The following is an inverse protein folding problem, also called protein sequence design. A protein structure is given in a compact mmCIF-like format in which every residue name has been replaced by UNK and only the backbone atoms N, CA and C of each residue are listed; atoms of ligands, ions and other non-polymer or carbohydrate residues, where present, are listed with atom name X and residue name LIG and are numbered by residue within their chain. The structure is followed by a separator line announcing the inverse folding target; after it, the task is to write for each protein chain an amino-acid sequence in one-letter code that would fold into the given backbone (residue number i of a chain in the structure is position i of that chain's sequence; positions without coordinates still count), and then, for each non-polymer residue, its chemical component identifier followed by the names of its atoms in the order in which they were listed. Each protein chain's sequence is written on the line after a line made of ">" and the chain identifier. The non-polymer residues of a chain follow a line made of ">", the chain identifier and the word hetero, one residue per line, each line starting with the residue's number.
data_IF_141378682410
#
_entry.id   IF_141378682410
#
_cell.length_a   1.000
_cell.length_b   1.000
_cell.length_c   1.000
_cell.angle_alpha   90.00
_cell.angle_beta   90.00
_cell.angle_gamma   90.00
#
_symmetry.space_group_name_H-M   'P 1'
#
loop_
_entity.id
_entity.type
_entity.pdbx_description
1 polymer ?
#
# COMPACT_ATOMS: atom_id res chain seq x y z
N UNK A 1 29.44 -49.95 -36.27
CA UNK A 1 29.62 -50.47 -35.53
C UNK A 1 30.63 -49.71 -34.59
N UNK A 2 29.92 -48.99 -33.07
CA UNK A 2 28.95 -49.34 -32.28
C UNK A 2 28.73 -47.73 -31.47
N UNK A 3 26.96 -47.62 -31.86
CA UNK A 3 26.22 -47.25 -30.85
C UNK A 3 26.64 -45.95 -29.92
N UNK A 4 26.14 -45.19 -30.26
CA UNK A 4 25.44 -44.12 -29.02
C UNK A 4 25.26 -44.93 -27.61
N UNK A 5 25.41 -44.08 -26.40
CA UNK A 5 25.00 -43.96 -25.23
C UNK A 5 24.86 -42.99 -24.41
N UNK A 6 24.30 -41.90 -24.56
CA UNK A 6 23.97 -40.37 -23.53
C UNK A 6 23.97 -41.46 -22.37
N UNK A 7 24.67 -40.65 -21.61
CA UNK A 7 24.79 -40.95 -19.75
C UNK A 7 23.50 -40.49 -19.70
N UNK A 8 22.41 -41.21 -18.70
CA UNK A 8 21.56 -40.61 -18.36
C UNK A 8 21.62 -39.77 -17.25
N UNK A 9 21.24 -38.38 -17.03
CA UNK A 9 20.73 -38.14 -15.70
C UNK A 9 20.29 -38.65 -14.43
N UNK A 10 20.97 -38.91 -13.45
CA UNK A 10 20.40 -39.46 -12.22
C UNK A 10 19.13 -38.82 -11.86
N UNK A 11 18.24 -39.65 -11.57
CA UNK A 11 17.32 -38.74 -11.03
C UNK A 11 17.61 -38.28 -9.14
N UNK A 12 17.99 -37.23 -8.71
CA UNK A 12 17.90 -36.66 -7.28
C UNK A 12 16.98 -37.69 -6.38
N UNK A 13 17.79 -38.69 -5.92
CA UNK A 13 16.68 -39.70 -4.52
C UNK A 13 16.82 -38.71 -3.16
N UNK A 14 16.67 -37.37 -3.58
CA UNK A 14 16.08 -36.61 -2.61
C UNK A 14 14.76 -36.13 -2.12
N UNK A 15 14.29 -36.62 -0.86
CA UNK A 15 12.94 -36.52 -0.77
C UNK A 15 12.84 -35.01 -0.52
N UNK A 16 12.20 -34.43 -1.68
CA UNK A 16 11.71 -32.90 -1.50
C UNK A 16 10.45 -33.14 -0.05
N UNK A 17 10.88 -31.92 0.87
CA UNK A 17 9.64 -31.74 2.12
C UNK A 17 8.52 -31.49 1.62
N UNK A 18 7.54 -31.96 0.51
CA UNK A 18 6.41 -31.11 0.44
C UNK A 18 5.53 -33.06 0.67
N UNK A 19 4.29 -32.35 2.07
CA UNK A 19 3.81 -33.55 2.72
C UNK A 19 4.22 -34.14 3.83
N UNK A 20 3.99 -33.70 4.71
CA UNK A 20 3.45 -34.48 5.65
C UNK A 20 2.48 -33.47 6.51
N UNK A 21 0.97 -34.53 6.66
CA UNK A 21 -0.26 -33.99 7.05
C UNK A 21 -0.12 -33.21 8.40
N UNK A 22 -0.66 -32.18 8.15
CA UNK A 22 -1.48 -30.93 9.55
C UNK A 22 -2.02 -31.92 10.65
N UNK A 23 -1.49 -32.43 11.94
CA UNK A 23 -2.23 -32.41 12.95
C UNK A 23 -2.98 -31.41 13.79
N UNK A 24 -4.34 -31.46 13.18
CA UNK A 24 -5.33 -30.71 14.10
C UNK A 24 -5.01 -30.61 15.62
N UNK A 25 -4.63 -29.33 16.01
CA UNK A 25 -3.64 -29.19 17.16
C UNK A 25 -4.79 -27.25 17.66
N UNK A 26 -5.86 -27.78 18.02
CA UNK A 26 -7.01 -26.96 18.69
C UNK A 26 -7.26 -25.51 18.41
N UNK A 27 -8.43 -25.54 17.65
CA UNK A 27 -9.34 -24.39 17.61
C UNK A 27 -9.43 -23.74 18.89
N UNK A 28 -8.22 -22.77 18.74
CA UNK A 28 -8.16 -21.59 20.08
C UNK A 28 -9.80 -21.51 20.23
N UNK A 29 -9.83 -21.14 21.65
CA UNK A 29 -11.87 -21.07 22.17
C UNK A 29 -11.70 -19.21 22.00
N UNK A 30 -12.92 -18.95 20.79
CA UNK A 30 -13.31 -17.73 20.74
C UNK A 30 -13.76 -16.93 22.21
N UNK A 31 -12.65 -16.69 22.75
CA UNK A 31 -12.89 -15.88 23.95
C UNK A 31 -13.12 -14.40 23.69
N UNK A 32 -14.72 -14.17 23.24
CA UNK A 32 -15.93 -13.02 23.29
C UNK A 32 -15.32 -12.34 24.60
N UNK A 33 -14.33 -12.17 24.68
CA UNK A 33 -14.16 -10.16 26.00
C UNK A 33 -13.31 -9.83 26.00
N UNK A 34 -13.50 -8.65 24.49
CA UNK A 34 -12.60 -7.37 24.77
C UNK A 34 -13.66 -6.41 23.81
N UNK A 35 -14.80 -5.74 24.66
CA UNK A 35 -15.09 -4.47 23.69
C UNK A 35 -13.65 -3.54 24.36
N UNK A 36 -13.10 -3.70 23.39
CA UNK A 36 -12.09 -2.56 22.67
C UNK A 36 -12.97 -0.97 23.11
N UNK A 37 -13.15 -0.40 24.19
CA UNK A 37 -13.74 0.88 23.89
C UNK A 37 -12.83 1.65 22.70
N UNK A 38 -14.20 1.81 21.76
CA UNK A 38 -13.70 2.67 21.11
C UNK A 38 -13.40 3.90 21.22
N UNK A 39 -11.57 3.86 21.66
CA UNK A 39 -11.50 5.41 21.04
C UNK A 39 -11.89 5.94 20.34
N UNK A 40 -12.43 6.99 20.10
CA UNK A 40 -12.86 8.22 18.89
C UNK A 40 -11.46 8.71 18.21
N UNK A 41 -11.21 7.72 17.37
CA UNK A 41 -10.43 7.93 16.03
C UNK A 41 -10.51 8.97 15.35
N UNK A 42 -10.63 10.34 15.91
CA UNK A 42 -10.79 11.59 14.89
C UNK A 42 -11.55 11.00 13.60
N UNK A 43 -12.34 10.86 13.04
CA UNK A 43 -12.27 10.38 11.39
C UNK A 43 -12.19 11.67 10.62
N UNK A 44 -11.02 12.12 10.13
CA UNK A 44 -11.07 12.79 8.97
C UNK A 44 -12.35 12.42 8.20
N UNK A 45 -12.82 13.94 8.34
CA UNK A 45 -14.22 14.23 7.62
C UNK A 45 -13.88 14.68 6.00
N UNK A 46 -14.34 13.62 5.39
CA UNK A 46 -14.41 14.02 3.82
C UNK A 46 -14.95 15.33 3.42
N UNK A 47 -15.44 15.84 4.16
CA UNK A 47 -15.94 17.44 3.87
C UNK A 47 -15.41 18.22 3.83
N UNK A 48 -14.40 18.26 4.68
CA UNK A 48 -13.26 19.73 5.32
C UNK A 48 -12.24 19.47 3.68
N UNK A 49 -12.03 18.34 2.91
CA UNK A 49 -11.41 18.16 1.57
C UNK A 49 -12.33 18.77 0.69
N UNK A 50 -13.46 18.85 0.15
CA UNK A 50 -13.78 19.11 -0.69
C UNK A 50 -14.21 20.89 -1.22
N UNK A 51 -13.82 21.86 0.20
CA UNK A 51 -14.43 23.17 0.13
C UNK A 51 -12.92 23.28 -0.22
N UNK A 52 -11.55 22.88 -0.71
CA UNK A 52 -10.04 23.51 -1.05
C UNK A 52 -10.48 23.18 -2.43
N UNK A 53 -9.36 24.52 -3.11
CA UNK A 53 -8.84 23.96 -4.53
C UNK A 53 -8.04 23.53 -4.74
N UNK A 54 -7.67 23.04 -6.21
CA UNK A 54 -7.17 21.79 -6.51
C UNK A 54 -5.53 21.98 -6.45
N UNK A 55 -4.72 23.13 -6.12
CA UNK A 55 -3.79 23.83 -5.50
C UNK A 55 -3.02 23.15 -4.60
N UNK A 56 -4.39 23.84 -3.61
CA UNK A 56 -4.66 23.33 -1.87
C UNK A 56 -3.85 22.08 -1.96
N UNK A 57 -5.19 21.12 -2.49
CA UNK A 57 -5.10 19.66 -2.71
C UNK A 57 -3.77 19.18 -2.79
N UNK A 58 -3.23 19.46 -3.96
CA UNK A 58 -1.90 18.84 -4.25
C UNK A 58 -0.61 19.98 -3.10
N UNK A 59 -0.99 20.58 -2.76
CA UNK A 59 0.47 20.77 -1.73
C UNK A 59 0.13 20.36 -0.18
N UNK A 60 -1.28 20.04 -0.34
CA UNK A 60 -1.85 19.51 1.51
C UNK A 60 -1.27 17.47 1.10
N UNK A 61 -1.28 17.11 -0.20
CA UNK A 61 -0.61 15.55 -0.18
C UNK A 61 1.00 15.82 -0.20
N UNK A 62 1.51 16.81 -0.72
CA UNK A 62 2.67 16.78 -0.80
C UNK A 62 3.55 16.80 1.14
N UNK A 63 2.65 17.38 1.31
CA UNK A 63 3.10 17.94 2.95
C UNK A 63 2.62 16.38 3.59
N UNK A 64 1.88 15.72 3.39
CA UNK A 64 1.44 14.46 4.04
C UNK A 64 2.29 13.54 3.70
N UNK A 65 2.94 13.26 2.58
CA UNK A 65 3.95 12.87 2.20
C UNK A 65 5.40 13.05 2.18
N UNK A 66 5.50 13.91 2.82
CA UNK A 66 6.94 14.63 4.04
C UNK A 66 6.82 14.12 5.08
N UNK A 67 5.78 14.14 5.76
CA UNK A 67 5.37 13.35 7.02
C UNK A 67 5.37 12.18 7.50
N UNK A 68 5.26 11.24 5.42
CA UNK A 68 4.83 10.16 5.88
C UNK A 68 6.46 9.62 6.07
N UNK A 69 7.15 10.21 5.31
CA UNK A 69 8.74 9.96 5.53
C UNK A 69 9.23 10.06 6.82
N UNK A 70 8.83 11.48 6.88
CA UNK A 70 10.29 11.73 8.36
C UNK A 70 9.31 10.35 9.57
N UNK A 71 7.67 10.05 9.50
CA UNK A 71 7.88 9.32 10.33
C UNK A 71 8.78 7.54 9.92
N UNK A 72 8.25 6.83 8.59
CA UNK A 72 9.51 6.10 8.29
C UNK A 72 10.83 5.96 8.32
N UNK A 73 11.54 7.44 8.87
CA UNK A 73 13.02 7.39 9.30
C UNK A 73 12.66 7.06 10.75
N UNK A 74 11.59 7.71 11.62
CA UNK A 74 11.78 7.46 12.79
C UNK A 74 11.23 5.87 13.17
N UNK A 75 10.71 5.00 12.48
CA UNK A 75 10.65 3.58 12.19
C UNK A 75 12.17 3.21 12.57
N UNK A 76 12.40 3.18 11.07
CA UNK A 76 14.22 3.13 10.89
C UNK A 76 15.38 3.10 11.71
N UNK A 77 14.90 4.45 12.57
CA UNK A 77 15.84 4.52 13.70
C UNK A 77 15.03 3.63 14.98
N UNK A 78 14.05 3.16 15.16
CA UNK A 78 13.65 2.65 16.20
C UNK A 78 13.37 3.71 17.75
N UNK A 79 13.33 5.05 16.78
CA UNK A 79 12.57 6.05 18.03
C UNK A 79 11.00 6.05 18.37
N UNK A 80 10.82 6.39 19.52
CA UNK A 80 9.17 5.95 20.22
C UNK A 80 8.63 7.56 18.86
N UNK A 81 7.47 7.02 18.64
CA UNK A 81 6.34 7.56 17.64
C UNK A 81 4.99 6.79 17.73
N UNK A 82 3.85 7.69 17.37
CA UNK A 82 2.65 7.24 17.50
C UNK A 82 2.25 6.63 16.14
N UNK A 83 1.64 4.86 16.26
CA UNK A 83 1.61 4.10 15.18
C UNK A 83 0.56 4.49 14.14
N UNK A 84 -0.32 5.18 15.30
CA UNK A 84 -1.87 5.97 14.52
C UNK A 84 -1.42 6.66 13.46
N UNK A 85 -0.43 7.87 13.48
CA UNK A 85 -0.36 8.62 12.66
C UNK A 85 -0.13 8.72 11.31
N UNK A 86 0.94 7.53 11.25
CA UNK A 86 1.17 6.33 10.01
C UNK A 86 -0.05 6.29 8.98
N UNK A 87 -1.10 5.41 9.95
CA UNK A 87 -2.50 5.34 9.46
C UNK A 87 -3.52 6.45 8.83
N UNK A 88 -3.04 7.76 9.87
CA UNK A 88 -4.26 8.78 9.47
C UNK A 88 -3.53 9.43 8.36
N UNK A 89 -1.91 9.91 8.20
CA UNK A 89 -1.32 10.42 6.78
C UNK A 89 -1.52 9.35 5.81
N UNK A 90 -1.50 8.04 5.73
CA UNK A 90 -2.23 7.75 4.38
C UNK A 90 -3.67 7.63 3.98
N UNK A 91 -4.60 7.65 5.11
CA UNK A 91 -5.78 7.71 4.91
C UNK A 91 -6.14 9.03 4.37
N UNK A 92 -5.42 10.04 4.96
CA UNK A 92 -5.54 11.75 4.50
C UNK A 92 -4.78 11.70 2.95
N UNK A 93 -3.94 10.80 2.75
CA UNK A 93 -3.69 10.88 1.14
C UNK A 93 -4.52 10.40 0.19
N UNK A 94 -4.98 9.24 0.54
CA UNK A 94 -5.83 8.94 -0.10
C UNK A 94 -7.11 9.54 -0.54
N UNK A 95 -8.09 10.02 0.66
CA UNK A 95 -8.84 10.60 0.72
C UNK A 95 -8.77 12.06 0.11
N UNK A 96 -7.51 12.92 -0.33
CA UNK A 96 -7.33 14.41 -1.22
C UNK A 96 -7.44 13.56 -2.49
N UNK A 97 -6.63 11.98 -2.69
CA UNK A 97 -6.37 11.77 -4.15
C UNK A 97 -8.12 11.62 -4.45
N UNK A 98 -8.66 11.06 -4.23
CA UNK A 98 -10.41 10.53 -4.24
C UNK A 98 -11.05 12.27 -4.64
N UNK A 99 -10.81 13.00 -3.65
CA UNK A 99 -11.78 14.18 -3.88
C UNK A 99 -10.86 14.94 -5.61
N UNK A 100 -9.69 14.69 -5.73
CA UNK A 100 -9.38 15.06 -6.69
C UNK A 100 -9.77 14.13 -8.24
N UNK A 101 -9.60 12.97 -8.19
CA UNK A 101 -9.91 11.88 -9.24
C UNK A 101 -11.86 12.11 -9.23
N UNK A 102 -12.67 12.54 -8.31
CA UNK A 102 -14.05 13.06 -8.43
C UNK A 102 -14.29 14.37 -9.42
N UNK A 103 -13.32 14.91 -9.27
CA UNK A 103 -13.39 16.48 -10.56
C UNK A 103 -12.91 16.09 -11.70
N UNK A 104 -11.87 15.02 -11.85
CA UNK A 104 -11.43 14.85 -12.96
C UNK A 104 -12.92 14.04 -13.66
N UNK A 105 -13.53 13.33 -13.22
CA UNK A 105 -14.66 12.79 -13.42
C UNK A 105 -15.59 13.78 -13.90
N UNK A 106 -16.19 14.45 -12.93
CA UNK A 106 -16.31 15.57 -13.01
C UNK A 106 -16.78 16.45 -14.70
N UNK A 107 -15.32 16.74 -15.19
CA UNK A 107 -15.23 17.41 -15.98
C UNK A 107 -14.71 15.92 -17.22
N UNK A 108 -15.64 14.97 -17.25
CA UNK A 108 -15.92 14.34 -18.50
C UNK A 108 -14.12 13.33 -18.41
N UNK A 109 -13.22 13.42 -18.17
CA UNK A 109 -11.95 12.78 -18.62
C UNK A 109 -11.83 11.37 -17.93
N UNK A 110 -11.66 10.75 -19.07
CA UNK A 110 -11.57 9.52 -19.60
C UNK A 110 -10.77 8.65 -18.71
N UNK A 111 -10.49 7.35 -18.15
CA UNK A 111 -9.85 6.62 -17.11
C UNK A 111 -8.28 6.89 -17.67
N UNK A 112 -7.85 6.28 -18.84
CA UNK A 112 -7.01 6.34 -20.06
C UNK A 112 -6.17 7.96 -20.06
N UNK A 113 -7.03 8.90 -19.99
CA UNK A 113 -6.44 10.11 -20.28
C UNK A 113 -5.82 10.84 -18.94
N UNK A 114 -6.51 10.44 -17.70
CA UNK A 114 -6.30 10.13 -16.51
C UNK A 114 -4.91 9.69 -16.37
N UNK A 115 -4.62 8.40 -16.37
CA UNK A 115 -3.50 7.95 -16.29
C UNK A 115 -2.44 8.06 -17.04
N UNK A 116 -2.52 8.97 -18.45
CA UNK A 116 -1.56 9.15 -19.27
C UNK A 116 -1.32 10.71 -18.65
N UNK A 117 -2.31 11.81 -18.07
CA UNK A 117 -2.03 13.22 -17.82
C UNK A 117 -0.96 12.61 -16.53
N UNK A 118 -1.13 11.93 -14.99
CA UNK A 118 -0.79 11.27 -14.51
C UNK A 118 1.21 10.57 -14.34
N UNK A 119 1.08 10.06 -15.89
CA UNK A 119 2.39 9.52 -16.13
C UNK A 119 3.24 10.73 -16.87
N UNK A 120 2.35 11.56 -17.53
CA UNK A 120 3.60 12.84 -17.95
C UNK A 120 3.82 13.63 -16.95
N UNK A 121 2.84 13.73 -15.80
CA UNK A 121 3.28 14.27 -15.00
C UNK A 121 4.39 14.03 -14.17
N UNK A 122 4.11 12.43 -13.84
CA UNK A 122 5.71 12.12 -13.19
C UNK A 122 7.13 11.92 -13.81
N UNK A 123 6.91 11.66 -15.00
CA UNK A 123 7.95 12.30 -16.02
C UNK A 123 8.27 13.46 -15.79
N UNK A 124 7.65 14.41 -16.07
CA UNK A 124 8.17 15.89 -15.82
C UNK A 124 8.69 16.24 -14.45
N UNK A 125 8.10 15.59 -13.25
CA UNK A 125 9.12 15.32 -12.26
C UNK A 125 10.17 14.94 -11.86
N UNK A 126 10.58 14.01 -12.84
CA UNK A 126 11.55 12.87 -12.94
C UNK A 126 11.61 11.63 -12.23
N UNK A 127 10.19 11.43 -12.04
CA UNK A 127 10.46 9.89 -11.27
C UNK A 127 9.94 9.11 -12.23
N UNK A 128 10.72 8.14 -12.49
CA UNK A 128 10.86 7.27 -13.67
C UNK A 128 11.82 6.95 -14.95
N UNK A 129 12.78 8.11 -14.83
CA UNK A 129 14.09 7.94 -15.94
C UNK A 129 14.90 7.20 -15.10
N UNK A 130 14.90 5.87 -14.64
CA UNK A 130 15.97 4.70 -14.51
C UNK A 130 16.05 3.44 -15.44
#
# INVERSE_FOLDING_TARGET
>A
MQSLLLQPRLPCTLPCPQHSASPLLARRPLLATRTTLAVQAKPTRAAEFRSLSEEEIDQQVEECKKELFRLRFKIARKEAFKPSDVHWNKKKIAQLLTVKREREVEKGVSRRESRLIQKRKNVALGFGQF
#
